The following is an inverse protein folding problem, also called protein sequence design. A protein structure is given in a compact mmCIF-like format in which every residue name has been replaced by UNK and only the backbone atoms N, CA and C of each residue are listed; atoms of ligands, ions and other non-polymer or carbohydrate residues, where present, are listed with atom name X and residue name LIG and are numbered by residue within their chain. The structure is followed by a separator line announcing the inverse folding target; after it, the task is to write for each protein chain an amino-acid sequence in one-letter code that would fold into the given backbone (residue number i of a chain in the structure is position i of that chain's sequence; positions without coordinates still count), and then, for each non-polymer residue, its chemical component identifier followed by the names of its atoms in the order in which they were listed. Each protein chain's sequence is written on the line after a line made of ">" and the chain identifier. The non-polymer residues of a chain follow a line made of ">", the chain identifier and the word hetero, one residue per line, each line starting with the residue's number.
data_IF_099121659167
#
_entry.id   IF_099121659167
#
_cell.length_a   1.000
_cell.length_b   1.000
_cell.length_c   1.000
_cell.angle_alpha   90.00
_cell.angle_beta   90.00
_cell.angle_gamma   90.00
#
_symmetry.space_group_name_H-M   'P 1'
#
loop_
_entity.id
_entity.type
_entity.pdbx_description
1 polymer ?
#
# COMPACT_ATOMS: atom_id res chain seq x y z
N UNK A 1 -33.90 4.44 4.21
CA UNK A 1 -33.81 3.69 4.78
C UNK A 1 -33.16 3.90 6.22
N UNK A 2 -33.99 2.86 7.50
CA UNK A 2 -33.36 3.43 8.93
C UNK A 2 -31.86 2.46 9.00
N UNK A 3 -30.74 2.99 8.94
CA UNK A 3 -29.43 1.96 9.18
C UNK A 3 -29.35 2.19 10.47
N UNK A 4 -28.55 1.25 11.14
CA UNK A 4 -27.82 1.20 12.41
C UNK A 4 -26.93 2.38 12.16
N UNK A 5 -26.01 2.50 13.43
CA UNK A 5 -24.85 3.52 13.37
C UNK A 5 -23.62 2.73 12.88
N UNK A 6 -23.97 1.79 12.96
CA UNK A 6 -22.50 1.25 11.75
C UNK A 6 -22.78 1.11 10.65
N UNK A 7 -24.09 1.01 9.81
CA UNK A 7 -24.51 0.72 9.06
C UNK A 7 -24.31 2.35 8.23
N UNK A 8 -24.72 3.74 9.19
CA UNK A 8 -24.63 4.71 9.18
C UNK A 8 -23.21 5.42 8.66
N UNK A 9 -22.41 4.45 9.19
CA UNK A 9 -20.72 4.98 9.29
C UNK A 9 -20.06 4.60 7.80
N UNK A 10 -20.45 3.19 7.47
CA UNK A 10 -20.09 3.16 5.78
C UNK A 10 -21.08 3.78 4.70
N UNK A 11 -22.33 3.96 5.08
CA UNK A 11 -23.09 4.69 4.55
C UNK A 11 -22.62 5.91 3.36
N UNK A 12 -21.75 6.43 4.34
CA UNK A 12 -20.88 8.15 4.04
C UNK A 12 -20.38 8.17 2.46
N UNK A 13 -20.18 8.78 1.74
CA UNK A 13 -19.13 8.82 0.61
C UNK A 13 -17.80 9.23 1.09
N UNK A 14 -17.06 7.86 1.00
CA UNK A 14 -15.51 7.85 1.92
C UNK A 14 -14.55 8.82 0.43
N UNK A 15 -13.95 9.03 1.34
CA UNK A 15 -12.61 9.57 0.20
C UNK A 15 -12.23 8.99 -1.06
N UNK A 16 -12.05 7.45 -0.26
CA UNK A 16 -11.71 6.37 -1.22
C UNK A 16 -12.80 6.19 -2.45
N UNK A 17 -14.42 5.82 -2.07
CA UNK A 17 -14.87 5.71 -3.12
C UNK A 17 -15.28 7.29 -3.79
N UNK A 18 -15.05 8.15 -3.13
CA UNK A 18 -15.21 9.27 -4.00
C UNK A 18 -14.36 9.43 -4.97
N UNK A 19 -13.11 9.00 -5.11
CA UNK A 19 -11.84 8.70 -6.07
C UNK A 19 -12.28 7.75 -6.96
N UNK A 20 -12.66 6.65 -6.51
CA UNK A 20 -12.77 5.43 -7.14
C UNK A 20 -14.11 5.54 -8.07
N UNK A 21 -14.81 6.56 -7.88
CA UNK A 21 -16.17 6.91 -8.70
C UNK A 21 -15.75 7.96 -10.21
N UNK A 22 -15.04 8.84 -9.58
CA UNK A 22 -14.32 9.45 -10.27
C UNK A 22 -13.12 9.01 -11.58
N UNK A 23 -12.66 8.46 -10.93
CA UNK A 23 -11.25 8.08 -11.80
C UNK A 23 -12.21 6.81 -12.85
N UNK A 24 -13.09 6.07 -12.45
CA UNK A 24 -13.98 5.37 -13.48
C UNK A 24 -14.90 6.56 -14.48
N UNK A 25 -15.14 7.55 -13.74
CA UNK A 25 -16.18 8.17 -14.82
C UNK A 25 -15.06 8.75 -15.80
N UNK A 26 -14.11 9.23 -15.81
CA UNK A 26 -12.78 9.76 -16.03
C UNK A 26 -12.33 8.72 -17.18
N UNK A 27 -12.13 7.36 -16.95
CA UNK A 27 -11.59 6.50 -18.03
C UNK A 27 -12.77 6.05 -18.78
N UNK A 28 -14.21 6.00 -18.98
CA UNK A 28 -15.62 6.01 -19.58
C UNK A 28 -15.27 7.18 -20.59
N UNK A 29 -14.23 8.18 -20.60
CA UNK A 29 -14.20 9.14 -21.64
C UNK A 29 -13.05 8.68 -22.80
N UNK A 30 -13.14 8.47 -24.35
CA UNK A 30 -11.93 8.38 -24.98
C UNK A 30 -10.80 8.91 -24.83
N UNK A 31 -10.04 9.09 -24.90
CA UNK A 31 -8.30 9.25 -25.00
C UNK A 31 -7.88 9.86 -24.02
N UNK A 32 -8.50 9.64 -22.42
CA UNK A 32 -8.41 9.74 -20.77
C UNK A 32 -6.88 9.42 -20.83
N UNK A 33 -5.64 9.75 -20.08
CA UNK A 33 -4.30 9.31 -19.89
C UNK A 33 -5.06 8.91 -18.18
N UNK A 34 -5.08 7.55 -17.96
CA UNK A 34 -5.13 7.05 -16.33
C UNK A 34 -3.54 7.06 -15.60
N UNK A 35 -3.18 8.12 -14.57
CA UNK A 35 -1.93 8.17 -13.82
C UNK A 35 -2.53 8.10 -12.49
N UNK A 36 -3.87 7.87 -12.26
CA UNK A 36 -4.27 7.83 -11.15
C UNK A 36 -4.04 6.53 -10.63
N UNK A 37 -4.53 5.64 -11.62
CA UNK A 37 -5.03 4.25 -11.14
C UNK A 37 -4.18 3.67 -10.31
N UNK A 38 -4.49 2.15 -9.57
CA UNK A 38 -3.52 1.27 -8.08
C UNK A 38 -3.61 -0.31 -9.07
N UNK A 39 -3.84 -0.18 -10.01
CA UNK A 39 -3.59 -1.68 -10.38
C UNK A 39 -1.68 -1.71 -10.97
N UNK A 40 -1.54 -2.59 -10.52
CA UNK A 40 0.39 -3.21 -11.17
C UNK A 40 0.11 -3.40 -12.60
N UNK A 41 1.53 -2.62 -13.03
CA UNK A 41 1.46 -3.01 -14.52
C UNK A 41 1.42 -4.27 -15.15
N UNK A 42 0.94 -4.78 -17.04
CA UNK A 42 0.90 -5.93 -17.12
C UNK A 42 2.63 -6.16 -17.80
N UNK A 43 3.23 -6.99 -16.90
CA UNK A 43 4.34 -7.59 -17.54
C UNK A 43 4.30 -8.81 -18.36
N UNK A 44 4.45 -8.82 -19.73
CA UNK A 44 3.97 -10.12 -20.45
C UNK A 44 4.73 -11.03 -20.11
N UNK A 45 6.08 -11.04 -19.36
CA UNK A 45 6.82 -12.02 -19.26
C UNK A 45 6.42 -13.00 -17.42
N UNK A 46 5.48 -11.97 -17.02
CA UNK A 46 5.59 -12.73 -15.66
C UNK A 46 3.77 -13.21 -15.42
N UNK A 47 3.03 -12.37 -16.53
CA UNK A 47 1.77 -12.92 -16.89
C UNK A 47 2.11 -14.67 -17.59
N UNK A 48 3.23 -14.86 -18.18
CA UNK A 48 4.06 -15.91 -19.05
C UNK A 48 3.91 -16.88 -17.89
N UNK A 49 4.58 -16.44 -17.13
CA UNK A 49 4.66 -17.36 -15.33
C UNK A 49 3.82 -17.86 -14.80
N UNK A 50 2.52 -16.85 -14.32
CA UNK A 50 1.03 -17.47 -14.04
C UNK A 50 0.56 -18.23 -14.65
N UNK A 51 0.53 -17.90 -16.10
CA UNK A 51 -0.17 -18.57 -16.86
C UNK A 51 0.56 -20.12 -16.85
N UNK A 52 1.78 -20.71 -16.95
CA UNK A 52 1.99 -21.61 -16.60
C UNK A 52 1.79 -22.77 -15.40
N UNK A 53 1.73 -21.73 -14.19
CA UNK A 53 2.00 -22.44 -13.18
C UNK A 53 -0.28 -22.83 -13.01
N UNK A 54 -0.60 -22.06 -14.09
CA UNK A 54 -2.29 -21.90 -14.06
C UNK A 54 -2.49 -23.30 -14.65
N UNK A 55 -1.79 -23.94 -16.03
CA UNK A 55 -1.80 -24.84 -16.58
C UNK A 55 -1.40 -26.37 -16.07
N UNK A 56 -0.40 -26.32 -15.13
CA UNK A 56 0.34 -26.97 -14.75
C UNK A 56 -0.95 -27.21 -13.19
N UNK A 57 -1.40 -26.56 -12.59
CA UNK A 57 -2.62 -26.72 -11.59
C UNK A 57 -3.88 -27.45 -12.56
N UNK A 58 -4.59 -27.03 -13.15
CA UNK A 58 -5.09 -27.55 -14.60
C UNK A 58 -5.17 -28.94 -14.52
N UNK A 59 -3.64 -29.29 -15.01
CA UNK A 59 -3.17 -30.64 -15.53
C UNK A 59 -3.44 -31.82 -14.28
N UNK A 60 -2.77 -31.07 -13.07
CA UNK A 60 -3.01 -32.13 -11.78
C UNK A 60 -4.41 -32.09 -11.22
N UNK A 61 -5.23 -31.80 -11.64
CA UNK A 61 -6.58 -31.57 -10.77
C UNK A 61 -6.06 -30.08 -9.73
N UNK A 62 -5.42 -29.90 -9.18
CA UNK A 62 -5.32 -29.11 -8.07
C UNK A 62 -5.63 -27.55 -7.99
N UNK A 63 -6.43 -27.32 -9.16
CA UNK A 63 -6.81 -25.92 -9.53
C UNK A 63 -8.39 -26.36 -9.62
N UNK A 64 -8.88 -27.38 -9.86
CA UNK A 64 -10.39 -27.96 -9.81
C UNK A 64 -10.75 -28.06 -8.26
N UNK A 65 -9.65 -28.70 -7.54
CA UNK A 65 -9.80 -28.77 -5.80
C UNK A 65 -9.76 -27.57 -5.22
N UNK A 66 -9.05 -26.84 -5.38
CA UNK A 66 -9.24 -25.07 -4.86
C UNK A 66 -10.25 -24.54 -4.74
N UNK A 67 -11.19 -24.59 -6.06
CA UNK A 67 -12.08 -24.18 -6.29
C UNK A 67 -12.87 -24.48 -6.17
N UNK A 68 -13.44 -25.74 -5.79
CA UNK A 68 -14.35 -26.84 -5.32
C UNK A 68 -14.51 -26.67 -3.56
N UNK A 69 -13.44 -26.95 -2.94
CA UNK A 69 -13.29 -26.90 -1.68
C UNK A 69 -13.23 -25.40 -0.48
N UNK A 70 -13.91 -25.21 0.57
CA UNK A 70 -13.08 -24.15 1.72
C UNK A 70 -11.78 -24.70 2.42
N UNK A 71 -11.01 -23.37 2.16
CA UNK A 71 -9.84 -24.03 3.42
C UNK A 71 -10.47 -23.25 4.71
N UNK A 72 -9.11 -23.81 5.49
CA UNK A 72 -9.42 -23.10 6.71
C UNK A 72 -9.75 -21.73 7.39
N UNK A 73 -10.47 -21.16 8.35
CA UNK A 73 -10.73 -19.72 8.33
C UNK A 73 -8.92 -18.99 8.20
N UNK A 74 -7.94 -19.79 8.95
CA UNK A 74 -6.86 -18.85 8.38
C UNK A 74 -6.34 -18.78 7.27
N UNK A 75 -6.68 -20.30 6.44
CA UNK A 75 -6.29 -20.27 5.20
C UNK A 75 -5.67 -21.89 4.72
N UNK A 76 -5.07 -21.44 3.68
CA UNK A 76 -4.44 -23.25 2.89
C UNK A 76 -3.23 -23.97 3.92
N UNK A 77 -3.13 -24.49 4.63
CA UNK A 77 -2.82 -25.61 5.56
C UNK A 77 -1.29 -25.12 4.47
N UNK A 78 -1.10 -26.38 3.52
CA UNK A 78 -0.19 -26.17 2.89
C UNK A 78 0.97 -24.71 2.68
N UNK A 79 0.01 -23.96 2.13
CA UNK A 79 0.69 -22.68 1.99
C UNK A 79 1.04 -22.11 3.39
N UNK A 80 0.45 -22.03 3.99
CA UNK A 80 1.06 -21.71 5.49
C UNK A 80 2.60 -22.23 5.90
N UNK A 81 2.22 -23.46 5.31
CA UNK A 81 4.20 -24.35 6.34
C UNK A 81 5.06 -23.65 5.13
N UNK A 82 4.73 -24.24 3.90
CA UNK A 82 5.36 -23.45 2.90
C UNK A 82 5.90 -22.06 3.07
N UNK A 83 5.54 -21.23 3.37
CA UNK A 83 5.43 -19.77 3.63
C UNK A 83 6.40 -19.77 4.98
N UNK A 84 5.57 -20.19 5.96
CA UNK A 84 7.10 -20.44 7.41
C UNK A 84 8.32 -21.02 6.92
N UNK A 85 8.26 -22.16 6.22
CA UNK A 85 9.39 -22.38 5.58
C UNK A 85 10.41 -21.78 4.83
N UNK A 86 9.32 -20.96 3.67
CA UNK A 86 10.24 -19.99 3.33
C UNK A 86 10.90 -18.83 3.87
N UNK A 87 10.31 -18.41 5.02
CA UNK A 87 10.83 -17.31 5.62
C UNK A 87 11.78 -17.29 6.59
N UNK A 88 11.89 -18.99 7.32
CA UNK A 88 12.67 -19.40 8.14
C UNK A 88 14.47 -19.35 7.28
N UNK A 89 13.94 -20.17 6.54
CA UNK A 89 15.36 -20.33 5.21
C UNK A 89 16.02 -18.72 5.01
N UNK A 90 15.00 -18.10 4.11
CA UNK A 90 15.36 -16.94 3.67
C UNK A 90 15.98 -15.92 4.65
N UNK A 91 15.29 -15.57 5.96
CA UNK A 91 15.57 -14.62 6.44
C UNK A 91 16.12 -15.16 8.30
N UNK A 92 15.60 -16.17 8.60
CA UNK A 92 16.19 -16.37 9.79
C UNK A 92 15.24 -16.58 10.70
N UNK A 93 14.14 -15.75 10.34
CA UNK A 93 12.26 -15.54 11.20
C UNK A 93 11.92 -17.14 11.69
N UNK A 94 11.94 -16.65 13.37
CA UNK A 94 11.04 -17.89 14.29
C UNK A 94 9.60 -18.00 13.75
N UNK A 95 9.26 -18.59 12.82
CA UNK A 95 7.98 -18.50 12.44
C UNK A 95 7.48 -19.81 12.71
N UNK A 96 6.14 -20.46 12.80
CA UNK A 96 5.44 -21.74 11.87
C UNK A 96 4.68 -20.95 11.13
N UNK A 97 3.57 -22.05 11.16
CA UNK A 97 2.39 -22.01 9.96
C UNK A 97 1.36 -21.05 11.07
N UNK A 98 1.66 -21.36 12.29
CA UNK A 98 0.92 -20.66 13.70
C UNK A 98 0.52 -19.26 13.69
N UNK A 99 2.11 -18.48 12.60
CA UNK A 99 2.44 -17.02 13.21
C UNK A 99 1.54 -16.10 11.37
N UNK A 100 0.69 -17.45 10.64
CA UNK A 100 0.66 -16.61 9.59
C UNK A 100 -1.04 -16.66 9.10
N UNK A 101 -1.59 -15.59 8.78
CA UNK A 101 -3.04 -16.25 8.46
C UNK A 101 -3.42 -15.67 6.84
N UNK A 102 -3.90 -15.86 6.16
CA UNK A 102 -4.96 -15.25 4.95
C UNK A 102 -6.25 -14.50 4.61
N UNK A 103 -6.08 -13.43 3.91
CA UNK A 103 -6.80 -12.48 4.14
C UNK A 103 -7.71 -12.14 2.17
N UNK A 104 -8.79 -11.55 2.43
CA UNK A 104 -9.26 -11.19 1.02
C UNK A 104 -8.80 -9.69 0.77
N UNK A 105 -7.11 -10.05 0.42
CA UNK A 105 -6.25 -8.38 0.01
C UNK A 105 -6.12 -8.08 1.62
N UNK A 106 -4.81 -6.86 1.67
CA UNK A 106 -4.97 -6.04 2.60
C UNK A 106 -5.63 -5.89 3.55
N UNK A 107 -6.46 -4.94 2.61
CA UNK A 107 -7.38 -3.84 2.62
C UNK A 107 -8.28 -4.74 3.81
N UNK A 108 -8.94 -6.01 3.80
CA UNK A 108 -9.66 -6.42 4.77
C UNK A 108 -9.02 -6.88 6.23
N UNK A 109 -7.42 -7.03 6.01
CA UNK A 109 -6.29 -7.37 7.38
C UNK A 109 -6.64 -5.52 8.06
N UNK A 110 -6.49 -4.94 6.96
CA UNK A 110 -6.62 -3.19 8.12
C UNK A 110 -7.63 -3.44 8.65
N UNK A 111 -8.74 -3.46 8.06
CA UNK A 111 -10.14 -3.48 8.85
C UNK A 111 -10.20 -4.32 10.10
N UNK A 112 -9.96 -5.34 9.61
CA UNK A 112 -9.61 -6.40 11.48
C UNK A 112 -9.06 -5.85 11.70
N UNK A 113 -7.44 -5.89 11.88
CA UNK A 113 -6.46 -5.27 12.77
C UNK A 113 -6.55 -3.71 12.97
N UNK A 114 -7.12 -2.99 12.69
CA UNK A 114 -6.80 -1.04 13.41
C UNK A 114 -8.30 -1.43 14.65
N UNK A 115 -9.53 -2.00 14.04
CA UNK A 115 -10.53 -1.76 14.86
C UNK A 115 -10.59 -3.14 15.67
N UNK A 116 -9.50 -4.00 16.25
CA UNK A 116 -9.23 -4.91 16.77
C UNK A 116 -8.39 -4.18 18.05
N UNK A 117 -7.60 -3.13 17.64
CA UNK A 117 -6.02 -2.75 18.73
C UNK A 117 -6.53 -0.87 19.07
N UNK A 118 -7.30 -1.20 18.42
CA UNK A 118 -8.02 0.62 18.54
C UNK A 118 -9.35 0.91 18.61
N UNK A 119 -10.19 2.07 18.52
CA UNK A 119 -11.55 2.00 18.94
C UNK A 119 -12.01 2.35 20.72
N UNK A 120 -13.06 1.93 20.69
CA UNK A 120 -13.58 1.91 22.53
C UNK A 120 -13.10 0.67 23.19
N UNK A 121 -12.53 0.94 23.93
CA UNK A 121 -12.13 -0.24 25.12
C UNK A 121 -12.14 0.06 26.44
N UNK A 122 -13.35 -0.38 27.41
CA UNK A 122 -13.17 -0.18 28.89
C UNK A 122 -14.10 1.02 29.11
N UNK A 123 -13.87 2.51 28.49
CA UNK A 123 -14.29 3.50 28.72
C UNK A 123 -13.25 4.58 28.31
N UNK A 124 -12.22 4.27 27.48
CA UNK A 124 -10.95 4.93 26.74
C UNK A 124 -11.85 4.49 25.53
N UNK A 125 -11.02 5.41 24.56
CA UNK A 125 -11.19 5.57 23.05
C UNK A 125 -8.88 5.16 22.89
N UNK A 126 -8.85 3.76 21.92
CA UNK A 126 -7.37 4.00 21.61
C UNK A 126 -7.59 4.25 20.08
N UNK A 127 -6.16 4.61 19.45
CA UNK A 127 -5.74 4.82 18.19
C UNK A 127 -5.20 4.48 17.35
N UNK A 128 -5.20 4.63 15.66
CA UNK A 128 -4.02 3.82 15.11
C UNK A 128 -3.22 5.42 15.02
N UNK A 129 -2.21 5.12 15.12
CA UNK A 129 -0.86 6.48 14.93
C UNK A 129 -0.77 5.93 13.92
N UNK A 130 -0.18 6.95 12.98
CA UNK A 130 0.85 7.17 11.41
C UNK A 130 1.92 8.17 11.91
N UNK A 131 3.01 7.62 12.12
CA UNK A 131 3.91 8.17 12.60
C UNK A 131 4.50 9.10 11.49
N UNK A 132 3.90 9.07 10.41
CA UNK A 132 4.37 9.63 9.40
C UNK A 132 3.79 10.10 8.31
N UNK A 133 3.29 10.88 7.34
CA UNK A 133 2.30 11.03 6.36
C UNK A 133 2.41 12.18 5.51
N UNK A 134 2.46 11.82 4.05
CA UNK A 134 1.40 10.77 3.35
C UNK A 134 1.43 9.41 3.65
N UNK A 135 0.54 9.04 4.06
CA UNK A 135 0.18 7.31 4.06
C UNK A 135 -1.16 7.03 3.26
N UNK A 136 -1.05 5.66 2.91
CA UNK A 136 -2.67 4.74 2.06
C UNK A 136 -3.81 5.78 2.77
N UNK A 137 -4.02 6.18 1.46
CA UNK A 137 -5.98 6.12 1.39
C UNK A 137 -7.17 5.30 1.99
N UNK A 138 -6.66 4.30 1.94
CA UNK A 138 -7.63 3.15 2.34
C UNK A 138 -7.42 3.01 4.25
N UNK A 139 -6.77 3.77 4.80
CA UNK A 139 -6.67 3.59 5.74
C UNK A 139 -7.70 4.16 6.78
N UNK A 140 -8.01 5.78 6.12
CA UNK A 140 -9.20 6.65 6.18
C UNK A 140 -10.27 6.20 6.37
N UNK A 141 -10.61 5.39 6.11
CA UNK A 141 -12.25 4.82 5.99
C UNK A 141 -12.56 3.30 7.25
N UNK A 142 -11.68 2.45 6.90
CA UNK A 142 -11.72 1.57 7.26
C UNK A 142 -12.16 1.48 9.50
N UNK A 143 -12.08 3.02 10.12
CA UNK A 143 -12.57 2.46 11.25
C UNK A 143 -14.09 2.73 11.46
N UNK A 144 -14.29 1.52 12.23
CA UNK A 144 -16.03 1.71 13.26
C UNK A 144 -15.87 2.58 13.70
N UNK A 145 -14.84 3.21 14.37
CA UNK A 145 -14.86 4.84 14.90
C UNK A 145 -14.64 5.77 14.39
N UNK A 146 -15.16 6.88 14.01
CA UNK A 146 -14.88 8.05 13.20
C UNK A 146 -13.62 8.85 13.15
N UNK A 147 -12.66 8.40 14.81
CA UNK A 147 -11.82 9.16 15.12
C UNK A 147 -10.70 8.09 15.40
N UNK A 148 -10.43 7.12 14.83
CA UNK A 148 -10.01 5.97 14.91
C UNK A 148 -8.22 5.87 14.67
N UNK A 149 -7.86 7.59 13.50
CA UNK A 149 -6.65 7.01 13.31
C UNK A 149 -5.86 8.49 14.19
N UNK A 150 -4.94 8.64 14.09
CA UNK A 150 -3.88 10.02 14.51
C UNK A 150 -2.49 9.80 13.45
N UNK A 151 -2.38 11.04 13.08
CA UNK A 151 -1.08 10.90 12.80
C UNK A 151 -0.17 12.14 13.05
N UNK A 152 1.23 12.05 12.93
CA UNK A 152 2.43 13.00 12.78
C UNK A 152 2.64 13.17 11.41
N UNK A 153 3.09 14.72 10.91
CA UNK A 153 3.79 15.34 10.07
C UNK A 153 5.09 14.17 9.83
N UNK A 154 5.68 13.86 8.09
CA UNK A 154 7.03 13.06 8.44
C UNK A 154 7.96 14.90 8.48
N UNK A 155 9.21 14.71 8.48
CA UNK A 155 10.08 15.46 8.22
C UNK A 155 11.05 15.93 6.97
N UNK A 156 10.41 16.53 6.38
CA UNK A 156 11.03 17.08 4.71
C UNK A 156 12.44 16.93 4.87
N UNK A 157 13.14 16.06 3.99
CA UNK A 157 14.61 16.33 3.93
C UNK A 157 14.88 16.55 2.25
N UNK A 158 15.11 17.89 2.11
CA UNK A 158 15.62 18.44 0.76
C UNK A 158 17.05 17.27 0.25
N UNK A 159 16.94 16.64 -1.11
CA UNK A 159 17.87 16.58 -1.36
C UNK A 159 18.54 17.02 -2.90
N UNK A 160 19.87 16.48 -3.52
CA UNK A 160 20.04 17.13 -4.40
C UNK A 160 18.85 17.26 -5.54
N UNK A 161 19.36 17.79 -6.51
CA UNK A 161 18.58 17.87 -8.27
C UNK A 161 16.86 17.90 -7.67
N UNK A 162 16.44 18.69 -7.13
CA UNK A 162 14.60 18.71 -6.40
C UNK A 162 14.22 17.52 -5.94
N UNK A 163 15.15 16.67 -5.64
CA UNK A 163 14.58 15.29 -4.77
C UNK A 163 14.35 15.32 -3.40
N UNK A 164 13.15 15.12 -2.95
CA UNK A 164 12.72 15.46 -1.40
C UNK A 164 12.47 13.61 -0.60
N UNK A 165 12.51 13.54 1.02
CA UNK A 165 12.35 12.33 1.08
C UNK A 165 11.50 12.56 2.26
N UNK A 166 10.46 11.81 2.81
CA UNK A 166 9.90 12.04 4.58
C UNK A 166 10.82 11.22 5.39
N UNK A 167 10.92 11.48 6.20
CA UNK A 167 11.37 10.88 7.06
C UNK A 167 10.46 11.04 8.95
N UNK A 168 10.46 9.93 9.43
CA UNK A 168 9.97 10.06 11.12
C UNK A 168 10.63 11.22 12.05
N UNK A 169 9.70 11.94 12.35
CA UNK A 169 10.56 13.15 12.88
C UNK A 169 9.72 12.47 14.15
N UNK A 170 11.35 11.24 15.05
CA UNK A 170 11.63 11.02 16.49
C UNK A 170 11.32 11.66 17.25
N UNK A 171 12.37 12.93 16.72
CA UNK A 171 11.95 14.23 18.16
C UNK A 171 10.90 14.28 18.71
N UNK A 172 9.70 14.50 18.13
CA UNK A 172 8.44 14.50 18.24
C UNK A 172 7.42 13.60 18.13
N UNK A 173 7.73 12.74 17.99
CA UNK A 173 6.96 11.38 18.23
C UNK A 173 6.33 11.49 19.54
N UNK A 174 5.26 11.06 19.93
CA UNK A 174 4.30 10.84 21.14
C UNK A 174 3.61 9.76 20.99
N UNK A 175 3.74 8.75 21.62
CA UNK A 175 3.10 7.41 21.90
C UNK A 175 2.67 7.64 23.43
N UNK A 176 1.30 7.96 23.55
CA UNK A 176 0.68 7.64 24.98
C UNK A 176 -0.26 6.77 24.78
N UNK A 177 -0.98 6.57 25.96
CA UNK A 177 -2.17 5.71 26.53
C UNK A 177 -3.25 5.35 25.72
N UNK A 178 -3.49 6.51 24.81
CA UNK A 178 -4.36 6.61 23.79
C UNK A 178 -4.07 5.73 22.20
N UNK A 179 -3.07 5.37 22.15
CA UNK A 179 -2.31 4.88 20.75
C UNK A 179 -2.50 3.22 20.86
N UNK A 180 -3.52 2.87 20.39
CA UNK A 180 -3.55 0.70 20.08
C UNK A 180 -2.89 0.30 19.42
N UNK A 181 -2.22 1.25 18.12
CA UNK A 181 -1.46 0.34 17.43
C UNK A 181 -0.29 1.40 16.53
N UNK A 182 0.45 1.09 16.01
CA UNK A 182 1.35 1.85 15.43
C UNK A 182 1.76 1.25 13.70
N UNK A 183 1.21 2.13 12.72
CA UNK A 183 0.92 1.48 11.02
C UNK A 183 2.30 2.34 10.65
N UNK A 184 2.67 1.83 9.54
CA UNK A 184 3.74 2.37 8.61
C UNK A 184 3.85 1.43 7.23
N UNK A 185 3.39 2.32 6.19
CA UNK A 185 3.81 1.46 4.75
C UNK A 185 5.31 1.15 4.50
N UNK A 186 5.80 0.18 3.93
CA UNK A 186 7.05 -0.14 3.47
C UNK A 186 6.96 -0.84 1.97
N UNK A 187 7.04 -0.32 1.51
CA UNK A 187 7.35 1.34 0.64
C UNK A 187 5.98 2.21 0.66
N UNK A 188 6.02 2.84 1.30
CA UNK A 188 4.28 3.87 0.69
C UNK A 188 4.20 3.99 0.36
N UNK A 189 2.47 4.09 -0.20
CA UNK A 189 1.53 4.65 -1.11
C UNK A 189 0.98 5.59 -0.82
N UNK A 190 1.05 7.05 -0.81
CA UNK A 190 1.17 7.79 -2.36
C UNK A 190 3.16 7.82 -2.56
N UNK A 191 3.70 8.02 -1.61
CA UNK A 191 5.42 8.34 -1.78
C UNK A 191 6.39 7.95 -2.98
N UNK A 192 5.93 6.89 -2.54
CA UNK A 192 7.71 5.24 -2.63
C UNK A 192 8.29 5.34 -1.83
N UNK A 193 7.58 6.16 -0.53
CA UNK A 193 9.34 6.10 0.36
C UNK A 193 9.56 4.89 1.14
N UNK A 194 10.71 4.43 1.34
CA UNK A 194 11.19 3.41 2.14
C UNK A 194 11.94 3.96 3.20
N UNK A 195 11.01 3.67 4.59
CA UNK A 195 12.09 3.66 5.74
C UNK A 195 12.73 2.49 5.68
N UNK A 196 13.98 3.25 6.33
CA UNK A 196 15.16 2.33 6.57
C UNK A 196 15.41 1.52 7.41
N UNK A 197 15.96 0.22 7.87
CA UNK A 197 15.99 -0.72 8.97
C UNK A 197 15.87 0.02 9.87
N UNK A 198 17.12 1.50 10.10
CA UNK A 198 17.03 1.63 11.60
C UNK A 198 15.64 2.69 12.14
N UNK A 199 15.12 2.72 10.76
CA UNK A 199 14.03 3.87 11.33
C UNK A 199 13.18 2.60 11.56
N UNK A 200 12.68 1.20 11.08
CA UNK A 200 12.10 0.21 11.96
C UNK A 200 12.28 -0.27 12.95
N UNK A 201 13.71 -0.22 12.96
CA UNK A 201 13.93 -0.97 14.90
C UNK A 201 13.57 0.55 15.81
N UNK A 202 13.61 1.66 15.36
CA UNK A 202 13.86 2.42 16.17
C UNK A 202 12.33 2.66 16.59
N UNK A 203 11.07 2.22 15.21
CA UNK A 203 9.50 2.67 15.60
C UNK A 203 9.50 1.34 16.47
N UNK A 204 9.92 0.12 16.32
CA UNK A 204 9.93 -1.23 17.14
C UNK A 204 10.01 -0.97 18.71
N UNK A 205 11.15 -0.58 18.91
CA UNK A 205 11.60 0.28 20.08
C UNK A 205 10.12 0.73 20.96
N UNK A 206 10.19 2.08 20.07
CA UNK A 206 9.04 2.95 20.64
C UNK A 206 7.84 2.19 20.77
N UNK A 207 7.04 0.83 19.94
CA UNK A 207 6.19 0.28 20.06
C UNK A 207 6.27 -0.84 20.95
N UNK A 208 7.23 -1.53 21.15
CA UNK A 208 7.50 -2.44 22.51
C UNK A 208 7.25 -1.22 24.07
N UNK A 209 8.16 -0.24 24.13
CA UNK A 209 8.10 0.66 25.15
C UNK A 209 6.85 0.75 25.39
N UNK A 210 5.54 1.33 24.27
CA UNK A 210 4.43 1.56 24.94
C UNK A 210 3.08 0.28 24.87
N UNK A 211 4.11 -1.01 24.60
CA UNK A 211 2.92 -2.30 24.50
C UNK A 211 1.98 -1.84 23.46
N UNK A 212 2.55 -1.88 22.09
CA UNK A 212 1.19 -1.76 21.17
C UNK A 212 2.34 -2.51 20.16
N UNK A 213 1.55 -2.72 19.11
CA UNK A 213 2.28 -3.56 18.14
C UNK A 213 2.19 -2.53 16.94
N UNK A 214 3.49 -2.89 16.26
CA UNK A 214 4.32 -2.09 15.17
C UNK A 214 3.54 -3.02 14.35
N UNK A 215 2.76 -2.34 12.75
CA UNK A 215 2.21 -3.13 11.89
C UNK A 215 2.76 -2.59 10.68
N UNK A 216 3.49 -3.05 10.20
CA UNK A 216 4.52 -2.76 8.76
C UNK A 216 2.74 -3.21 7.47
N UNK A 217 2.36 -2.58 6.49
CA UNK A 217 2.28 -2.80 5.64
C UNK A 217 3.23 -2.91 4.14
N UNK A 218 3.77 -4.24 3.86
CA UNK A 218 4.35 -4.37 3.12
C UNK A 218 3.83 -4.93 1.61
N UNK A 219 2.72 -3.94 1.40
CA UNK A 219 1.82 -4.63 -0.20
C UNK A 219 2.54 -4.39 -1.43
N UNK A 220 4.01 -3.57 -0.82
CA UNK A 220 4.55 -3.82 -2.12
C UNK A 220 6.68 -4.13 -1.71
N UNK A 221 6.38 -4.08 -0.82
CA UNK A 221 7.25 -4.75 0.18
C UNK A 221 8.09 -6.09 -0.32
N UNK A 222 9.21 -6.27 0.57
CA UNK A 222 10.37 -7.64 0.71
C UNK A 222 9.24 -8.74 1.64
N UNK A 223 9.59 -9.92 0.84
CA UNK A 223 10.36 -10.54 -0.15
C UNK A 223 9.38 -10.76 -1.08
N UNK A 224 8.33 -10.02 -1.38
CA UNK A 224 7.29 -10.08 -2.59
C UNK A 224 6.46 -9.38 -2.25
N UNK A 225 5.92 -8.28 -3.52
CA UNK A 225 6.76 -8.62 -5.06
C UNK A 225 8.04 -7.49 -4.86
N UNK A 226 8.73 -7.19 -3.58
CA UNK A 226 9.64 -6.54 -3.88
C UNK A 226 10.54 -5.60 -4.84
N UNK A 227 8.98 -4.55 -5.34
CA UNK A 227 8.93 -3.41 -5.56
C UNK A 227 9.90 -2.42 -4.63
N UNK A 228 10.92 -2.55 -4.14
CA UNK A 228 12.32 -1.51 -3.73
C UNK A 228 13.06 -1.69 -4.05
N UNK A 229 14.06 -0.13 -4.37
CA UNK A 229 15.10 0.12 -5.12
C UNK A 229 16.35 0.56 -3.95
N UNK A 230 15.76 0.29 -3.15
CA UNK A 230 16.76 0.74 -2.33
C UNK A 230 17.16 -0.61 -1.30
N UNK A 231 18.47 -0.63 -0.52
CA UNK A 231 18.83 -2.10 -0.20
C UNK A 231 18.31 -1.75 1.59
N UNK A 232 17.27 -3.14 1.72
CA UNK A 232 16.54 -3.51 2.98
C UNK A 232 15.95 -4.21 3.01
N UNK A 233 15.99 -4.63 4.78
CA UNK A 233 15.71 -5.78 4.79
C UNK A 233 14.45 -6.35 5.44
N UNK A 234 13.38 -6.89 4.99
CA UNK A 234 12.53 -7.44 5.37
C UNK A 234 12.13 -7.97 6.94
N UNK A 235 11.50 -7.07 7.56
CA UNK A 235 11.68 -6.86 9.16
C UNK A 235 10.49 -7.58 10.04
N UNK A 236 10.40 -8.07 11.09
CA UNK A 236 9.44 -9.10 11.88
C UNK A 236 10.45 -9.36 13.44
N UNK A 237 9.65 -9.30 14.17
CA UNK A 237 9.85 -10.03 15.57
C UNK A 237 8.22 -9.88 15.37
N UNK A 238 8.11 -10.83 17.19
CA UNK A 238 7.16 -11.23 18.08
C UNK A 238 5.88 -9.99 18.16
N UNK A 239 6.43 -8.51 18.13
CA UNK A 239 5.65 -7.68 18.46
C UNK A 239 4.90 -6.80 17.41
N UNK A 240 6.02 -7.53 15.77
CA UNK A 240 5.46 -6.60 14.72
C UNK A 240 4.27 -7.69 14.43
N UNK A 241 3.10 -6.82 13.26
CA UNK A 241 2.25 -7.69 12.60
C UNK A 241 2.83 -7.30 11.12
N UNK A 242 3.08 -7.90 10.15
CA UNK A 242 3.48 -7.67 8.60
C UNK A 242 1.94 -7.83 8.03
N UNK A 243 1.78 -7.06 7.04
CA UNK A 243 0.57 -7.70 6.32
C UNK A 243 1.26 -7.20 4.81
N UNK A 244 1.41 -8.27 3.51
CA UNK A 244 1.24 -8.89 2.24
C UNK A 244 0.04 -8.78 1.75
N UNK A 245 0.89 -8.40 0.34
CA UNK A 245 -0.96 -8.48 -0.83
C UNK A 245 -0.05 -8.72 -2.21
N UNK A 246 -0.70 -10.01 -2.57
CA UNK A 246 -0.33 -10.40 -4.13
C UNK A 246 -1.22 -9.86 -5.25
N UNK A 247 -1.97 -8.41 -4.63
CA UNK A 247 -2.22 -7.65 -5.90
C UNK A 247 -0.82 -6.78 -6.46
N UNK A 248 0.06 -7.05 -5.62
CA UNK A 248 1.19 -5.88 -6.58
C UNK A 248 2.73 -6.71 -7.22
N UNK A 249 2.36 -7.96 -6.75
CA UNK A 249 2.55 -8.97 -7.67
C UNK A 249 2.32 -9.50 -9.19
N UNK A 250 1.37 -8.70 -9.05
CA UNK A 250 0.67 -9.04 -10.62
C UNK A 250 -1.10 -9.85 -10.42
N UNK A 251 -1.44 -10.45 -9.28
CA UNK A 251 -2.82 -11.18 -8.84
C UNK A 251 -3.47 -10.33 -8.12
N UNK A 252 -3.86 -9.03 -8.12
CA UNK A 252 -5.14 -7.97 -7.76
C UNK A 252 -6.38 -8.84 -7.85
N UNK A 253 -6.94 -9.67 -8.59
CA UNK A 253 -8.23 -9.95 -9.00
C UNK A 253 -8.22 -11.22 -7.78
N UNK A 254 -7.04 -12.01 -7.88
CA UNK A 254 -7.12 -13.21 -6.55
C UNK A 254 -7.61 -12.96 -5.51
N UNK A 255 -7.22 -11.31 -4.89
CA UNK A 255 -8.39 -10.94 -3.60
C UNK A 255 -7.03 -11.71 -2.40
N UNK A 256 -5.60 -11.87 -2.67
CA UNK A 256 -4.88 -12.61 -1.41
C UNK A 256 -3.96 -11.72 -0.65
N UNK A 257 -4.04 -11.54 0.40
CA UNK A 257 -3.26 -11.03 1.38
C UNK A 257 -2.79 -12.09 2.18
N UNK A 258 -1.68 -11.32 3.04
CA UNK A 258 -0.98 -12.30 4.15
C UNK A 258 -0.78 -11.67 5.24
N UNK A 259 -1.05 -12.20 6.80
CA UNK A 259 -0.75 -11.57 7.93
C UNK A 259 0.25 -12.30 8.63
N UNK A 260 1.16 -12.00 8.62
CA UNK A 260 2.23 -12.71 9.56
C UNK A 260 2.48 -11.91 11.08
N UNK A 261 2.34 -12.37 12.06
CA UNK A 261 2.38 -11.88 13.94
C UNK A 261 2.37 -13.19 14.38
N UNK A 262 2.93 -12.46 16.19
CA UNK A 262 2.45 -13.59 16.81
C UNK A 262 1.86 -14.46 16.51
N UNK A 263 1.50 -15.96 17.52
CA UNK A 263 0.06 -17.02 17.51
C UNK A 263 -1.24 -15.86 17.93
N UNK A 264 -1.19 -15.45 19.17
CA UNK A 264 -2.29 -14.90 19.43
C UNK A 264 -2.94 -14.14 18.37
N UNK A 265 -2.78 -13.34 17.50
CA UNK A 265 -3.23 -12.14 16.92
C UNK A 265 -3.51 -12.80 15.59
N UNK A 266 -2.74 -14.14 15.29
CA UNK A 266 -3.05 -15.02 14.21
C UNK A 266 -4.37 -15.53 14.34
N UNK A 267 -4.55 -16.07 15.94
CA UNK A 267 -5.83 -16.64 16.45
C UNK A 267 -6.85 -15.90 15.84
N UNK A 268 -6.66 -14.83 17.10
CA UNK A 268 -7.94 -13.55 16.82
C UNK A 268 -7.82 -13.53 15.38
N UNK A 269 -7.29 -13.12 14.48
CA UNK A 269 -7.47 -12.92 12.89
C UNK A 269 -8.14 -13.81 12.55
N UNK A 270 -7.60 -14.84 12.41
CA UNK A 270 -8.51 -15.56 12.09
C UNK A 270 -10.17 -16.10 12.79
N UNK A 271 -10.11 -16.26 13.49
CA UNK A 271 -11.68 -16.32 14.40
C UNK A 271 -12.38 -14.70 13.53
N UNK A 272 -12.10 -14.04 13.79
CA UNK A 272 -12.59 -12.25 12.76
C UNK A 272 -12.79 -12.80 11.20
N UNK A 273 -11.51 -13.34 10.91
CA UNK A 273 -12.23 -14.14 9.49
C UNK A 273 -13.11 -15.16 9.05
N UNK A 274 -13.28 -15.88 10.15
CA UNK A 274 -14.64 -16.97 10.21
C UNK A 274 -15.67 -16.24 10.21
N UNK A 275 -15.66 -15.16 11.04
CA UNK A 275 -17.12 -14.40 11.19
C UNK A 275 -17.45 -13.68 9.76
N UNK A 276 -16.56 -13.29 9.28
CA UNK A 276 -16.54 -11.98 8.37
C UNK A 276 -16.43 -12.37 7.17
N UNK A 277 -16.02 -13.71 6.29
CA UNK A 277 -15.92 -14.24 5.16
C UNK A 277 -15.86 -15.68 5.14
N UNK A 278 -15.50 -16.56 6.45
CA UNK A 278 -15.74 -17.48 6.90
C UNK A 278 -14.61 -18.48 6.49
N UNK A 279 -13.85 -18.26 5.00
CA UNK A 279 -12.54 -18.48 4.65
C UNK A 279 -11.88 -17.60 3.67
N UNK A 280 -10.62 -17.19 3.92
CA UNK A 280 -10.14 -16.72 2.50
C UNK A 280 -10.06 -16.90 0.80
N UNK A 281 -9.75 -16.23 -0.05
CA UNK A 281 -9.35 -17.29 -1.56
C UNK A 281 -8.34 -17.69 -1.58
N UNK A 282 -8.21 -18.92 -2.16
CA UNK A 282 -7.28 -19.96 -1.96
C UNK A 282 -6.68 -19.92 -3.44
N UNK A 283 -7.02 -19.57 -4.11
CA UNK A 283 -6.42 -19.22 -6.09
C UNK A 283 -4.96 -18.37 -5.60
N UNK A 284 -5.14 -17.71 -5.51
CA UNK A 284 -4.05 -16.65 -4.93
C UNK A 284 -2.34 -17.16 -4.29
N UNK A 285 -3.23 -17.56 -3.28
CA UNK A 285 -2.31 -18.90 -2.13
C UNK A 285 -1.35 -20.02 -3.12
N UNK A 286 -2.61 -20.72 -3.77
CA UNK A 286 -2.01 -22.09 -4.79
C UNK A 286 -0.98 -21.65 -5.64
N UNK A 287 -1.19 -20.67 -6.41
CA UNK A 287 -0.69 -19.72 -7.79
C UNK A 287 1.18 -19.64 -6.52
N UNK A 288 1.11 -18.91 -5.72
CA UNK A 288 2.24 -18.34 -5.30
C UNK A 288 3.02 -19.34 -4.24
N UNK A 289 2.09 -20.48 -3.54
CA UNK A 289 2.54 -21.91 -3.46
C UNK A 289 3.67 -22.56 -4.19
N UNK A 290 2.89 -23.10 -5.50
CA UNK A 290 3.50 -23.15 -6.54
C UNK A 290 4.66 -22.29 -7.25
N UNK A 291 5.00 -21.09 -6.83
CA UNK A 291 6.08 -20.66 -7.12
C UNK A 291 6.94 -20.50 -6.49
N UNK A 292 6.63 -20.84 -4.82
CA UNK A 292 8.05 -21.07 -3.69
C UNK A 292 8.51 -22.44 -4.63
N UNK A 293 7.48 -23.52 -4.22
CA UNK A 293 7.90 -24.87 -4.31
C UNK A 293 9.29 -25.19 -5.83
N UNK A 294 8.54 -24.53 -6.87
CA UNK A 294 9.17 -24.27 -7.68
C UNK A 294 10.60 -23.57 -7.82
N UNK A 295 10.73 -22.58 -6.54
CA UNK A 295 12.04 -21.98 -6.78
C UNK A 295 11.69 -20.86 -7.90
N UNK A 296 10.77 -20.25 -7.84
CA UNK A 296 10.56 -19.27 -9.17
C UNK A 296 9.94 -17.68 -8.58
N UNK A 297 9.70 -17.87 -7.36
CA UNK A 297 8.78 -16.71 -6.87
C UNK A 297 10.65 -15.57 -6.52
N UNK A 298 11.03 -16.00 -6.01
CA UNK A 298 12.68 -14.65 -5.98
C UNK A 298 12.69 -14.30 -7.19
N UNK A 299 12.98 -15.12 -8.27
CA UNK A 299 13.74 -14.25 -9.74
C UNK A 299 12.71 -13.97 -10.12
N UNK A 300 11.10 -14.11 -9.91
CA UNK A 300 10.23 -13.47 -10.86
C UNK A 300 10.03 -11.58 -10.23
N UNK A 301 10.53 -11.84 -8.58
CA UNK A 301 10.49 -10.47 -7.64
C UNK A 301 11.87 -9.81 -8.30
N UNK A 302 13.00 -10.30 -8.65
CA UNK A 302 14.48 -9.60 -8.51
C UNK A 302 14.67 -9.80 -10.16
N UNK A 303 14.28 -10.53 -11.12
CA UNK A 303 14.98 -9.97 -12.20
C UNK A 303 14.33 -9.68 -12.61
N UNK A 304 12.36 -9.65 -12.43
CA UNK A 304 11.03 -8.75 -13.57
C UNK A 304 10.63 -8.45 -13.10
N UNK A 305 10.03 -8.18 -12.17
CA UNK A 305 9.29 -7.06 -11.19
C UNK A 305 9.66 -5.74 -11.03
N UNK A 306 10.70 -5.92 -10.38
CA UNK A 306 11.40 -5.19 -9.10
C UNK A 306 12.43 -4.35 -10.86
N UNK A 307 13.01 -5.10 -11.36
CA UNK A 307 13.84 -4.05 -12.60
C UNK A 307 12.91 -3.51 -13.42
N UNK A 308 11.46 -4.03 -14.17
CA UNK A 308 10.98 -3.12 -14.98
C UNK A 308 10.36 -1.88 -14.10
N UNK A 309 9.75 -2.16 -12.52
CA UNK A 309 9.23 -0.95 -11.89
C UNK A 309 10.30 0.53 -11.64
N UNK A 310 11.75 -0.75 -11.44
CA UNK A 310 12.58 0.92 -11.48
C UNK A 310 12.86 1.35 -12.79
N UNK A 311 13.02 0.86 -13.73
CA UNK A 311 13.27 1.31 -14.85
C UNK A 311 12.30 2.75 -15.69
N UNK A 312 10.76 2.11 -14.99
CA UNK A 312 9.42 3.22 -15.51
C UNK A 312 9.42 4.22 -14.49
N UNK A 313 10.30 4.51 -13.10
CA UNK A 313 10.39 5.45 -12.28
C UNK A 313 11.18 6.39 -12.75
N UNK A 314 12.22 5.64 -13.22
CA UNK A 314 13.54 6.49 -13.58
C UNK A 314 12.77 7.18 -14.85
N UNK A 315 12.04 6.43 -15.83
CA UNK A 315 11.87 7.33 -17.66
C UNK A 315 10.87 8.05 -17.07
N UNK A 316 9.77 8.05 -15.97
CA UNK A 316 8.97 8.83 -15.65
C UNK A 316 9.34 10.30 -15.09
N UNK A 317 10.29 9.98 -14.18
CA UNK A 317 11.26 11.49 -13.65
C UNK A 317 11.83 12.11 -14.87
N UNK A 318 12.55 11.78 -15.65
CA UNK A 318 13.04 12.09 -16.86
C UNK A 318 12.07 12.81 -18.07
N UNK A 319 10.84 12.11 -18.00
CA UNK A 319 10.16 12.69 -19.12
C UNK A 319 9.23 13.87 -18.29
N UNK A 320 8.99 14.07 -17.32
CA UNK A 320 8.68 15.25 -15.76
C UNK A 320 9.41 16.20 -15.85
N UNK A 321 11.12 16.12 -15.74
CA UNK A 321 11.70 17.26 -15.70
C UNK A 321 11.72 17.85 -17.27
N UNK A 322 11.81 16.60 -18.79
CA UNK A 322 12.20 17.71 -20.05
C UNK A 322 10.84 18.16 -20.56
N UNK A 323 9.46 18.09 -19.42
CA UNK A 323 8.10 19.01 -19.80
C UNK A 323 8.39 19.95 -18.49
N UNK A 324 8.45 20.04 -17.36
CA UNK A 324 8.58 20.58 -16.52
C UNK A 324 9.95 20.90 -15.96
N UNK A 325 10.82 22.01 -16.36
CA UNK A 325 12.31 23.14 -16.11
C UNK A 325 11.77 23.86 -15.08
N UNK A 326 11.29 23.75 -14.13
CA UNK A 326 10.96 25.01 -12.80
C UNK A 326 11.20 23.84 -11.68
N UNK A 327 11.79 25.13 -11.05
CA UNK A 327 12.55 24.90 -9.49
C UNK A 327 11.48 24.23 -8.58
N UNK A 328 10.39 24.77 -8.41
CA UNK A 328 9.15 24.44 -7.79
C UNK A 328 8.84 23.20 -7.49
N UNK A 329 9.33 22.25 -8.71
CA UNK A 329 8.41 21.41 -8.66
C UNK A 329 9.68 20.61 -7.96
N UNK A 330 8.90 19.70 -6.81
CA UNK A 330 10.27 18.39 -6.01
C UNK A 330 9.52 17.36 -6.62
N UNK A 331 9.66 16.08 -6.21
CA UNK A 331 9.70 14.91 -6.97
C UNK A 331 10.24 14.12 -5.06
N UNK A 332 9.38 12.97 -4.80
CA UNK A 332 9.93 12.54 -3.44
C UNK A 332 10.86 11.80 -4.23
N UNK A 333 11.88 11.43 -3.53
CA UNK A 333 12.83 10.00 -4.21
C UNK A 333 12.42 8.78 -4.88
N UNK A 334 12.20 8.40 -5.56
CA UNK A 334 11.31 7.15 -6.05
C UNK A 334 12.50 5.63 -5.33
N UNK A 335 11.71 5.31 -4.43
CA UNK A 335 12.33 4.08 -4.10
C UNK A 335 11.74 2.77 -3.51
N UNK A 336 10.50 2.59 -4.24
CA UNK A 336 9.81 1.64 -4.31
C UNK A 336 8.31 2.44 -4.88
N UNK A 337 7.68 1.30 -4.55
CA UNK A 337 6.13 0.91 -5.12
C UNK A 337 5.98 1.18 -6.69
N UNK A 338 4.68 2.02 -7.27
CA UNK A 338 4.87 2.07 -8.62
C UNK A 338 4.06 3.66 -8.54
N UNK A 339 4.35 4.94 -7.68
CA UNK A 339 3.99 5.95 -8.14
C UNK A 339 5.04 7.10 -7.23
N UNK A 340 4.66 8.17 -8.61
CA UNK A 340 5.73 9.43 -8.16
C UNK A 340 4.40 10.44 -7.30
N UNK A 341 5.40 10.78 -6.25
CA UNK A 341 4.99 12.21 -5.16
C UNK A 341 5.67 12.95 -5.90
N UNK A 342 4.93 13.96 -6.38
CA UNK A 342 5.02 15.75 -6.87
C UNK A 342 4.94 16.39 -6.03
N UNK A 343 5.45 17.17 -5.52
CA UNK A 343 4.98 18.33 -4.51
C UNK A 343 5.15 19.71 -5.55
N UNK A 344 4.61 20.82 -5.38
CA UNK A 344 4.74 21.65 -6.25
C UNK A 344 4.65 23.09 -5.24
N UNK A 345 5.66 23.54 -4.99
CA UNK A 345 5.90 24.93 -3.93
C UNK A 345 6.05 25.92 -4.44
N UNK A 346 4.70 26.50 -3.72
CA UNK A 346 4.31 27.98 -3.64
C UNK A 346 3.25 27.84 -4.73
N UNK A 347 2.73 26.93 -5.47
CA UNK A 347 1.45 26.72 -6.00
C UNK A 347 0.73 27.47 -5.63
N UNK A 348 -0.01 28.34 -6.88
CA UNK A 348 -1.11 29.34 -6.80
C UNK A 348 -2.57 28.83 -6.41
N UNK A 349 -2.55 27.58 -6.59
CA UNK A 349 -3.97 27.11 -6.80
C UNK A 349 -3.35 25.55 -5.80
N UNK A 350 -4.62 25.19 -4.95
CA UNK A 350 -4.93 23.71 -4.32
C UNK A 350 -4.26 22.84 -5.34
N UNK A 351 -3.56 21.50 -5.04
CA UNK A 351 -3.87 20.69 -6.25
C UNK A 351 -4.84 19.55 -6.68
N UNK A 352 -6.02 20.22 -5.53
CA UNK A 352 -7.71 19.65 -5.95
C UNK A 352 -7.61 20.51 -6.87
N UNK A 353 -7.93 22.00 -7.51
CA UNK A 353 -8.18 22.74 -8.20
C UNK A 353 -7.31 22.59 -9.66
N UNK A 354 -6.14 22.08 -9.47
CA UNK A 354 -5.33 21.71 -10.33
C UNK A 354 -5.89 20.19 -11.24
N UNK A 355 -5.78 19.13 -10.42
CA UNK A 355 -6.74 18.24 -10.49
C UNK A 355 -8.03 18.30 -11.80
N UNK A 356 -9.08 19.27 -11.27
CA UNK A 356 -10.31 19.31 -11.85
C UNK A 356 -9.54 20.17 -13.43
N UNK A 357 -8.35 20.95 -13.57
CA UNK A 357 -7.88 21.51 -14.76
C UNK A 357 -7.34 20.48 -15.81
N UNK A 358 -6.73 19.20 -15.24
CA UNK A 358 -6.26 18.22 -15.33
C UNK A 358 -7.12 17.24 -15.86
N UNK A 359 -8.20 16.66 -15.31
CA UNK A 359 -9.36 16.04 -15.58
C UNK A 359 -9.93 16.33 -16.90
N UNK A 360 -10.21 17.92 -17.14
CA UNK A 360 -11.19 18.51 -18.49
C UNK A 360 -9.83 18.14 -19.47
N UNK A 361 -8.87 18.31 -19.75
CA UNK A 361 -7.32 18.31 -20.23
C UNK A 361 -6.69 16.74 -20.44
N UNK A 362 -7.86 15.35 -20.44
CA UNK A 362 -7.67 14.55 -20.62
C UNK A 362 -6.89 13.37 -19.58
N UNK A 363 -5.95 14.70 -18.26
CA UNK A 363 -5.18 13.56 -17.16
C UNK A 363 -5.98 13.10 -16.30
N UNK A 364 -6.06 11.82 -15.43
CA UNK A 364 -6.32 11.63 -14.70
C UNK A 364 -5.67 11.09 -13.87
N UNK A 365 -5.34 11.90 -12.23
CA UNK A 365 -4.26 11.72 -11.22
C UNK A 365 -4.69 11.91 -10.07
N UNK A 366 -4.37 11.79 -8.58
CA UNK A 366 -4.65 11.78 -7.43
C UNK A 366 -4.23 13.39 -6.47
N UNK A 367 -4.80 13.83 -6.21
CA UNK A 367 -4.55 15.14 -5.32
C UNK A 367 -3.67 14.68 -3.98
N UNK A 368 -2.90 15.28 -3.41
CA UNK A 368 -2.64 14.82 -2.26
C UNK A 368 -3.23 15.17 -1.11
N UNK A 369 -3.65 15.45 -0.79
CA UNK A 369 -4.50 15.64 0.32
C UNK A 369 -5.25 14.70 0.90
N UNK A 370 -5.71 13.87 -0.02
CA UNK A 370 -6.30 12.12 -0.03
C UNK A 370 -5.23 10.95 0.62
N UNK A 371 -4.25 11.73 1.27
CA UNK A 371 -3.28 10.97 1.69
C UNK A 371 -2.64 11.20 3.17
N UNK A 372 -3.46 12.05 3.83
CA UNK A 372 -2.78 12.52 5.21
C UNK A 372 -4.05 12.43 5.96
N UNK A 373 -4.71 10.83 5.92
CA UNK A 373 -5.16 10.19 7.27
C UNK A 373 -4.89 10.85 8.44
N UNK A 374 -5.97 11.20 9.49
CA UNK A 374 -5.73 11.36 10.75
C UNK A 374 -5.53 12.77 11.15
N UNK A 375 -4.92 13.48 10.35
CA UNK A 375 -4.45 15.26 10.59
C UNK A 375 -5.41 16.08 10.61
N UNK A 376 -5.55 17.30 11.45
CA UNK A 376 -6.44 18.34 11.49
C UNK A 376 -6.15 19.05 10.41
N UNK A 377 -7.44 19.73 9.70
CA UNK A 377 -7.45 20.71 8.35
C UNK A 377 -6.63 22.30 8.37
N UNK A 378 -5.91 22.17 9.90
CA UNK A 378 -5.26 23.47 9.96
C UNK A 378 -3.86 23.17 9.33
N UNK A 379 -2.85 22.04 9.10
CA UNK A 379 -2.17 21.55 8.74
C UNK A 379 -2.08 20.58 7.77
N UNK A 380 -2.44 21.17 6.36
CA UNK A 380 -2.45 20.27 4.94
C UNK A 380 -2.15 21.13 4.29
N UNK A 381 -1.34 22.61 4.12
CA UNK A 381 -0.88 23.21 3.51
C UNK A 381 -0.33 22.88 2.36
N UNK A 382 0.82 21.23 2.88
CA UNK A 382 1.65 20.80 2.08
C UNK A 382 0.78 19.87 1.21
N UNK A 383 -0.24 19.25 1.89
CA UNK A 383 -0.96 18.36 1.41
C UNK A 383 -1.37 18.63 0.00
N UNK A 384 -2.34 19.65 0.30
CA UNK A 384 -2.90 20.40 -0.88
C UNK A 384 -1.89 21.25 -1.79
N UNK A 385 -0.82 21.06 -1.91
CA UNK A 385 0.36 21.11 -2.50
C UNK A 385 1.22 20.07 -3.34
N UNK A 386 0.39 18.67 -3.02
CA UNK A 386 0.92 17.47 -3.38
C UNK A 386 0.06 16.63 -4.83
N UNK A 387 0.97 16.02 -5.45
CA UNK A 387 -0.10 14.97 -6.53
C UNK A 387 0.35 13.79 -6.75
N UNK A 388 -0.29 12.81 -6.32
CA UNK A 388 0.15 11.15 -6.73
C UNK A 388 0.02 10.94 -8.10
N UNK A 389 0.65 10.42 -9.12
CA UNK A 389 0.96 9.78 -9.86
C UNK A 389 1.42 8.27 -10.90
N UNK A 390 1.15 7.59 -11.11
CA UNK A 390 1.68 6.22 -10.93
C UNK A 390 2.68 6.39 -12.77
N UNK A 391 3.54 5.25 -12.31
CA UNK A 391 4.17 5.34 -13.78
C UNK A 391 3.81 3.98 -14.67
N UNK A 392 3.05 3.03 -14.29
CA UNK A 392 3.21 1.36 -14.73
C UNK A 392 2.81 2.17 -16.14
N UNK A 393 1.79 2.77 -16.86
CA UNK A 393 1.26 3.36 -18.17
C UNK A 393 2.63 3.10 -19.39
N UNK A 394 1.90 3.08 -20.43
CA UNK A 394 3.15 2.48 -21.40
C UNK A 394 4.13 4.42 -21.59
N UNK A 395 5.18 4.33 -22.00
CA UNK A 395 6.26 5.82 -22.27
C UNK A 395 5.38 6.84 -22.91
N UNK A 396 5.13 6.45 -24.09
CA UNK A 396 4.04 7.54 -24.45
C UNK A 396 2.82 7.90 -23.66
N UNK A 397 2.23 7.85 -23.05
CA UNK A 397 1.11 7.87 -21.88
C UNK A 397 1.76 8.60 -20.99
N UNK A 398 2.86 8.53 -20.50
CA UNK A 398 3.70 8.89 -19.09
C UNK A 398 3.92 10.44 -20.31
N UNK A 399 4.79 10.50 -21.24
CA UNK A 399 5.69 11.85 -21.50
C UNK A 399 4.09 12.79 -22.23
N UNK A 400 3.13 11.46 -22.57
CA UNK A 400 1.76 12.96 -22.86
C UNK A 400 1.30 13.61 -21.83
N UNK A 401 1.27 12.62 -20.85
CA UNK A 401 0.76 12.78 -19.29
C UNK A 401 1.44 13.91 -18.68
N UNK A 402 2.84 14.06 -18.64
CA UNK A 402 3.91 15.04 -18.19
C UNK A 402 3.95 16.42 -18.91
N UNK A 403 3.87 16.54 -20.75
CA UNK A 403 3.02 17.80 -21.09
C UNK A 403 1.76 18.19 -21.12
N UNK A 404 0.81 17.58 -20.06
CA UNK A 404 -0.29 18.08 -20.33
C UNK A 404 -0.47 18.47 -18.75
N UNK A 405 0.55 18.07 -18.02
CA UNK A 405 0.47 18.73 -16.28
C UNK A 405 1.48 19.94 -16.48
N UNK A 406 2.43 19.86 -17.37
CA UNK A 406 3.49 21.12 -17.73
C UNK A 406 2.73 22.25 -18.09
N UNK A 407 1.98 22.16 -19.40
CA UNK A 407 0.77 23.37 -19.63
C UNK A 407 -0.02 23.71 -18.88
N UNK A 408 -0.67 22.48 -17.42
CA UNK A 408 -1.27 23.08 -16.68
C UNK A 408 -0.55 24.26 -15.83
N UNK A 409 0.13 23.70 -15.23
CA UNK A 409 1.37 24.14 -14.01
C UNK A 409 1.68 25.80 -14.83
N UNK A 410 2.09 25.77 -15.59
CA UNK A 410 2.59 27.15 -16.65
C UNK A 410 1.50 28.71 -16.56
N UNK A 411 0.10 28.31 -15.85
CA UNK A 411 -1.01 29.12 -15.30
C UNK A 411 -1.43 29.21 -14.13
N UNK A 412 -0.93 28.04 -13.52
CA UNK A 412 -0.91 28.23 -11.78
C UNK A 412 0.18 28.83 -11.28
N UNK A 413 1.51 28.84 -11.70
CA UNK A 413 2.72 29.77 -11.15
C UNK A 413 2.82 31.06 -10.98
#
# INVERSE_FOLDING_TARGET
>A
MNLSDFGQRFNGYSGITHLMDDLAEGLAQPGVIMLGGGNPASIPEVNAVFSEVLDKLSASGELVSTLSNYDAPQGKSSFLETLAHYFREQYGWDIGPSNIALTHGSQSAFFILFNSFAGRAGGSARRVLIPLVPEYIGYCDVGIDPDLLCSQQARIVHLDDGFFKYRVDFENLQVDDSVGLICVSRPTNPSGNVLSDSECEQLDRIATAADVPLLIDSAYGTPFPNIIFEPVTPFWNENCIVCMSLSKLGLPGARTGIVIANEDVIRYFSNMTAITSLAPAGLGAEIVNRLILDQQLQPLCDDLIRPFYQARADLAVSLLREAIDDPRLHVHKPQGSMFLWLWFEGLGITTTELYQRLKRSGLLVVPGKYFFPGQEAADQSHAEACLRMNYVQSEAELGKGAEILAKELSNCW
#
